data_IF_109981489581
#
_entry.id   IF_109981489581
#
_cell.length_a   1.000
_cell.length_b   1.000
_cell.length_c   1.000
_cell.angle_alpha   90.00
_cell.angle_beta   90.00
_cell.angle_gamma   90.00
#
_symmetry.space_group_name_H-M   'P 1'
#
loop_
_entity.id
_entity.type
_entity.pdbx_description
1 polymer ?
#
# COMPACT_ATOMS: atom_id res chain seq x y z
N UNK A 1 -7.90 -23.91 0.79
CA UNK A 1 -7.69 -22.54 -0.50
C UNK A 1 -6.36 -22.32 -0.31
N UNK A 2 -5.73 -22.19 -1.63
CA UNK A 2 -4.42 -21.18 -1.86
C UNK A 2 -4.24 -19.92 -2.45
N UNK A 3 -4.04 -18.83 -1.72
CA UNK A 3 -4.03 -17.52 -2.12
C UNK A 3 -2.32 -17.27 -2.89
N UNK A 4 -2.40 -16.45 -4.04
CA UNK A 4 -0.62 -16.37 -4.51
C UNK A 4 -1.29 -14.45 -4.18
N UNK A 5 -0.15 -14.08 -3.70
CA UNK A 5 -0.44 -12.01 -3.81
C UNK A 5 0.96 -11.86 -4.86
N UNK A 6 0.75 -10.76 -5.28
CA UNK A 6 1.66 -10.21 -6.50
C UNK A 6 1.50 -8.87 -6.63
N UNK A 7 2.54 -8.07 -7.07
CA UNK A 7 2.46 -6.59 -7.26
C UNK A 7 2.60 -6.18 -8.06
N UNK A 8 1.93 -4.74 -9.24
CA UNK A 8 2.75 -4.49 -10.35
C UNK A 8 3.40 -5.23 -11.03
N UNK A 9 2.18 -5.53 -11.57
CA UNK A 9 2.11 -6.47 -12.91
C UNK A 9 2.54 -5.61 -14.47
N UNK A 10 2.06 -4.40 -14.05
CA UNK A 10 2.22 -3.20 -15.33
C UNK A 10 2.19 -3.80 -16.53
N UNK A 11 1.07 -4.24 -16.72
CA UNK A 11 0.60 -4.70 -18.11
C UNK A 11 1.18 -6.39 -18.54
N UNK A 12 2.17 -6.73 -18.00
CA UNK A 12 2.28 -8.16 -18.10
C UNK A 12 1.71 -9.33 -17.39
N UNK A 13 0.48 -9.56 -18.34
CA UNK A 13 -0.57 -10.69 -17.42
C UNK A 13 -0.23 -11.78 -17.90
N UNK A 14 0.47 -11.99 -19.07
CA UNK A 14 1.83 -13.71 -18.92
C UNK A 14 2.33 -13.95 -18.03
N UNK A 15 3.12 -12.82 -17.69
CA UNK A 15 3.43 -13.59 -16.90
C UNK A 15 3.08 -14.01 -15.31
N UNK A 16 1.31 -13.46 -14.84
CA UNK A 16 0.74 -13.84 -14.38
C UNK A 16 0.36 -15.52 -14.54
N UNK A 17 0.40 -15.83 -15.61
CA UNK A 17 -0.57 -17.27 -16.12
C UNK A 17 0.98 -18.11 -16.08
N UNK A 18 2.32 -17.59 -16.19
CA UNK A 18 3.47 -18.22 -15.86
C UNK A 18 3.78 -18.78 -14.23
N UNK A 19 3.42 -17.49 -13.82
CA UNK A 19 3.58 -17.38 -12.29
C UNK A 19 2.33 -18.35 -11.77
N UNK A 20 1.19 -18.36 -12.15
CA UNK A 20 0.02 -19.59 -11.34
C UNK A 20 0.24 -21.14 -12.22
N UNK A 21 1.07 -21.23 -12.94
CA UNK A 21 1.19 -22.77 -13.51
C UNK A 21 1.96 -22.71 -13.39
N UNK A 22 3.36 -22.61 -12.35
CA UNK A 22 4.16 -22.81 -11.96
C UNK A 22 3.81 -23.09 -10.14
N UNK A 23 3.09 -22.68 -9.61
CA UNK A 23 2.13 -22.85 -8.50
C UNK A 23 0.62 -23.28 -8.48
N UNK A 24 0.54 -24.78 -8.70
CA UNK A 24 -0.06 -25.88 -8.76
C UNK A 24 -1.64 -25.65 -7.49
N UNK A 25 -2.76 -25.56 -7.96
CA UNK A 25 -3.47 -25.29 -7.02
C UNK A 25 -3.92 -24.19 -6.38
N UNK A 26 -3.56 -22.89 -7.11
CA UNK A 26 -3.72 -21.45 -6.36
C UNK A 26 -5.28 -21.26 -6.98
N UNK A 27 -6.14 -21.26 -5.91
CA UNK A 27 -7.34 -20.65 -6.45
C UNK A 27 -7.63 -19.29 -6.82
N UNK A 28 -6.84 -18.21 -6.01
CA UNK A 28 -7.36 -16.66 -6.68
C UNK A 28 -6.09 -16.60 -6.07
N UNK A 29 -5.52 -14.71 -7.12
CA UNK A 29 -4.63 -14.27 -6.66
C UNK A 29 -5.01 -12.70 -6.50
N UNK A 30 -4.34 -12.27 -5.40
CA UNK A 30 -4.69 -11.02 -5.04
C UNK A 30 -3.45 -10.01 -5.40
N UNK A 31 -3.80 -8.92 -6.02
CA UNK A 31 -2.75 -8.18 -6.38
C UNK A 31 -3.03 -6.60 -6.00
N UNK A 32 -2.07 -5.76 -5.54
CA UNK A 32 -1.85 -4.75 -4.77
C UNK A 32 -2.03 -3.62 -5.67
N UNK A 33 -2.55 -3.62 -6.93
CA UNK A 33 -2.26 -2.32 -7.69
C UNK A 33 -1.23 -2.11 -8.62
N UNK A 34 -1.35 -1.42 -9.75
CA UNK A 34 -0.15 -1.06 -10.80
C UNK A 34 -0.54 -2.53 -11.84
N UNK A 35 -1.32 -2.83 -12.38
CA UNK A 35 -1.95 -4.32 -12.83
C UNK A 35 -1.70 -3.47 -14.36
N UNK A 36 -1.59 -2.51 -14.87
CA UNK A 36 -1.74 -2.08 -16.22
C UNK A 36 -3.09 -2.11 -16.90
N UNK A 37 -3.71 -1.27 -16.23
CA UNK A 37 -5.21 -0.95 -17.11
C UNK A 37 -4.46 -0.02 -17.54
N UNK A 38 -4.17 0.08 -19.01
CA UNK A 38 -3.91 1.03 -20.15
C UNK A 38 -4.19 0.24 -21.42
N UNK A 39 -4.05 1.23 -22.18
CA UNK A 39 -4.45 0.98 -24.07
C UNK A 39 -4.00 2.18 -25.05
N UNK A 40 -4.03 2.08 -26.10
CA UNK A 40 -3.33 2.92 -26.54
C UNK A 40 -4.15 4.30 -26.50
N UNK A 41 -5.41 4.19 -26.19
CA UNK A 41 -6.37 5.58 -25.89
C UNK A 41 -5.79 6.01 -24.67
N UNK A 42 -4.90 5.44 -23.86
CA UNK A 42 -4.04 6.56 -23.02
C UNK A 42 -3.43 7.26 -22.70
N UNK A 43 -2.27 6.25 -24.03
CA UNK A 43 -0.84 6.92 -24.24
C UNK A 43 -1.42 8.31 -25.59
N UNK A 44 -2.93 8.22 -25.90
CA UNK A 44 -2.98 9.45 -27.00
C UNK A 44 -3.59 9.99 -26.06
N UNK A 45 -4.25 10.34 -25.26
CA UNK A 45 -4.50 11.52 -24.30
C UNK A 45 -3.81 11.65 -23.48
N UNK A 46 -3.08 11.48 -22.50
CA UNK A 46 -1.70 11.34 -21.92
C UNK A 46 -0.74 12.92 -22.40
N UNK A 47 -1.17 13.54 -21.14
CA UNK A 47 -0.65 15.33 -21.59
C UNK A 47 1.18 15.15 -20.69
N UNK A 48 1.20 14.32 -20.04
CA UNK A 48 2.26 14.56 -18.80
C UNK A 48 2.86 13.38 -19.38
N UNK A 49 4.39 13.98 -19.46
CA UNK A 49 5.11 13.36 -20.58
C UNK A 49 6.16 12.76 -18.73
N UNK A 50 6.38 12.98 -17.45
CA UNK A 50 6.27 12.48 -16.26
C UNK A 50 5.62 10.89 -16.74
N UNK A 51 4.63 10.97 -16.91
CA UNK A 51 3.34 9.76 -16.66
C UNK A 51 4.01 8.79 -17.61
N UNK A 52 4.28 9.48 -19.04
CA UNK A 52 4.97 8.39 -20.03
C UNK A 52 5.94 7.96 -19.88
N UNK A 53 7.20 8.30 -19.31
CA UNK A 53 7.97 7.90 -18.71
C UNK A 53 8.52 6.84 -18.10
N UNK A 54 7.74 6.89 -16.97
CA UNK A 54 7.06 6.09 -15.61
C UNK A 54 6.49 4.60 -16.68
N UNK A 55 5.47 5.07 -17.37
CA UNK A 55 4.88 3.85 -18.08
C UNK A 55 5.91 2.62 -18.91
N UNK A 56 6.97 3.64 -19.93
CA UNK A 56 7.90 3.01 -20.23
C UNK A 56 8.62 2.15 -19.90
N UNK A 57 9.08 3.04 -18.78
CA UNK A 57 10.39 2.28 -17.94
C UNK A 57 9.67 0.93 -16.96
N UNK A 58 8.48 0.98 -16.82
CA UNK A 58 8.25 -0.43 -16.63
C UNK A 58 7.18 -1.19 -17.45
N UNK A 59 7.18 -1.15 -19.12
CA UNK A 59 6.40 -2.22 -20.30
C UNK A 59 7.97 -2.73 -20.56
N UNK A 60 7.87 -4.32 -19.68
CA UNK A 60 8.20 -5.42 -20.09
C UNK A 60 8.25 -5.79 -21.58
N UNK A 61 6.98 -5.53 -22.52
CA UNK A 61 6.90 -6.20 -23.45
C UNK A 61 7.61 -4.91 -24.84
N UNK A 62 7.94 -4.19 -24.53
CA UNK A 62 8.72 -2.98 -25.32
C UNK A 62 10.59 -3.84 -25.13
N UNK A 63 11.04 -3.80 -26.43
CA UNK A 63 12.29 -4.04 -26.58
C UNK A 63 13.39 -3.14 -26.26
N UNK A 64 14.27 -3.48 -25.22
CA UNK A 64 15.17 -2.78 -24.79
C UNK A 64 15.29 -1.53 -25.53
N UNK A 65 16.04 -1.70 -27.10
CA UNK A 65 16.46 -0.26 -28.09
C UNK A 65 15.40 0.10 -28.04
N UNK A 66 14.37 -0.08 -28.52
CA UNK A 66 12.95 0.82 -27.76
C UNK A 66 12.62 1.69 -26.98
N UNK A 67 12.80 1.47 -25.69
CA UNK A 67 12.87 1.96 -24.33
C UNK A 67 14.06 2.68 -24.99
N UNK A 68 15.69 2.63 -25.07
CA UNK A 68 16.01 3.59 -24.92
C UNK A 68 16.07 4.58 -25.77
N UNK A 69 15.66 4.44 -26.97
CA UNK A 69 14.99 5.39 -27.94
C UNK A 69 14.26 6.23 -27.46
N UNK A 70 13.10 5.72 -27.08
CA UNK A 70 11.86 6.47 -26.11
C UNK A 70 12.42 7.15 -25.19
N UNK A 71 13.67 6.92 -24.51
CA UNK A 71 14.50 7.71 -23.11
C UNK A 71 14.77 8.59 -23.58
N UNK A 72 15.93 8.18 -24.84
CA UNK A 72 16.66 9.62 -25.06
C UNK A 72 15.42 10.99 -25.80
N UNK A 73 14.54 10.33 -26.50
CA UNK A 73 13.48 11.43 -27.06
C UNK A 73 13.51 12.48 -25.82
N UNK A 74 12.80 12.04 -24.89
CA UNK A 74 12.18 12.34 -23.79
C UNK A 74 13.35 12.74 -22.89
N UNK A 75 14.71 12.86 -23.25
CA UNK A 75 15.88 13.56 -22.27
C UNK A 75 16.50 14.81 -23.47
N UNK A 76 16.46 14.73 -24.73
CA UNK A 76 16.19 16.00 -25.66
C UNK A 76 15.28 17.01 -24.92
N UNK A 77 14.09 17.01 -24.28
CA UNK A 77 12.65 17.33 -23.78
C UNK A 77 12.87 18.60 -22.80
N UNK A 78 14.41 18.65 -22.42
CA UNK A 78 14.68 19.72 -21.48
C UNK A 78 14.61 20.94 -22.18
N UNK A 79 14.51 21.19 -23.20
CA UNK A 79 14.52 22.26 -24.50
C UNK A 79 13.36 23.26 -23.61
N UNK A 80 13.98 24.22 -23.53
CA UNK A 80 13.53 25.55 -23.20
C UNK A 80 12.31 25.84 -24.03
N UNK A 81 11.94 25.37 -24.92
CA UNK A 81 10.22 25.73 -26.10
C UNK A 81 9.67 25.10 -26.11
N UNK A 82 7.95 25.60 -25.67
CA UNK A 82 6.80 24.71 -25.54
C UNK A 82 6.38 24.42 -27.11
N UNK A 83 6.72 24.71 -28.00
CA UNK A 83 6.57 24.36 -29.69
C UNK A 83 7.16 23.04 -29.65
N UNK A 84 8.51 23.06 -29.53
CA UNK A 84 9.75 21.75 -29.44
C UNK A 84 9.13 20.63 -28.43
N UNK A 85 8.49 21.07 -27.12
CA UNK A 85 8.01 20.05 -26.15
C UNK A 85 7.70 18.99 -26.86
N UNK A 86 6.20 19.91 -27.12
CA UNK A 86 4.78 19.38 -28.25
C UNK A 86 5.20 18.42 -29.25
N UNK A 87 5.95 18.84 -30.07
CA UNK A 87 6.31 17.89 -31.03
C UNK A 87 7.34 16.20 -30.60
N UNK A 88 8.33 16.71 -29.70
CA UNK A 88 8.77 15.45 -28.94
C UNK A 88 7.64 14.27 -28.64
N UNK A 89 6.91 14.80 -27.85
CA UNK A 89 5.53 14.40 -26.97
C UNK A 89 5.06 14.24 -28.25
N UNK A 90 4.51 14.53 -29.16
CA UNK A 90 3.99 13.61 -30.43
C UNK A 90 4.81 12.50 -31.24
N UNK A 91 5.78 12.97 -31.42
CA UNK A 91 6.83 11.73 -32.02
C UNK A 91 7.40 10.68 -30.90
N UNK A 92 7.28 10.62 -29.52
CA UNK A 92 7.09 9.72 -28.71
C UNK A 92 6.47 8.56 -28.48
N UNK A 93 4.78 9.57 -28.49
CA UNK A 93 3.39 9.28 -28.44
C UNK A 93 3.55 8.02 -30.20
N UNK A 94 3.39 8.60 -31.01
CA UNK A 94 3.72 8.33 -32.27
C UNK A 94 4.42 6.53 -32.51
N UNK A 95 5.83 6.94 -31.90
CA UNK A 95 6.76 6.27 -31.87
C UNK A 95 5.87 4.83 -30.75
N UNK A 96 5.66 5.09 -29.83
CA UNK A 96 5.04 4.54 -28.87
C UNK A 96 4.01 3.20 -29.12
N UNK A 97 3.06 3.68 -30.09
CA UNK A 97 2.07 2.96 -30.39
C UNK A 97 2.28 2.14 -31.30
N UNK A 98 3.45 2.03 -32.33
CA UNK A 98 3.98 1.90 -33.27
C UNK A 98 4.66 0.22 -33.38
N UNK A 99 5.25 0.47 -32.15
CA UNK A 99 6.06 -0.68 -31.39
C UNK A 99 5.61 -1.78 -30.65
N UNK A 100 3.70 -1.56 -30.70
CA UNK A 100 2.87 -2.21 -29.55
C UNK A 100 3.34 -4.14 -29.91
N UNK A 101 2.35 -4.38 -28.84
CA UNK A 101 1.57 -4.29 -27.77
C UNK A 101 2.25 -3.66 -26.70
N UNK A 102 1.64 -2.15 -26.30
CA UNK A 102 1.80 -2.06 -25.12
C UNK A 102 1.47 -2.82 -23.58
N UNK A 103 0.25 -3.61 -23.56
CA UNK A 103 -0.04 -4.39 -22.38
C UNK A 103 -0.86 -5.74 -23.09
N UNK A 104 -0.47 -6.72 -22.31
CA UNK A 104 -2.17 -7.82 -22.89
C UNK A 104 -3.29 -7.92 -22.75
N UNK A 105 -3.86 -6.80 -21.94
CA UNK A 105 -5.30 -6.19 -21.88
C UNK A 105 -6.42 -6.43 -22.54
N UNK A 106 -6.17 -5.94 -23.93
CA UNK A 106 -6.97 -6.14 -25.30
C UNK A 106 -7.00 -7.71 -25.71
N UNK A 107 -6.04 -8.56 -25.15
CA UNK A 107 -6.23 -9.76 -25.56
C UNK A 107 -7.10 -10.52 -25.08
N UNK A 108 -7.86 -10.18 -23.63
CA UNK A 108 -8.13 -10.70 -22.52
C UNK A 108 -9.69 -9.91 -22.71
N UNK A 109 -9.47 -8.37 -23.09
CA UNK A 109 -11.14 -7.80 -23.41
C UNK A 109 -11.54 -8.52 -25.02
N UNK A 110 -10.56 -8.62 -25.60
CA UNK A 110 -10.86 -9.61 -26.65
C UNK A 110 -11.60 -10.67 -26.46
N UNK A 111 -11.58 -11.46 -25.38
CA UNK A 111 -11.60 -12.85 -25.20
C UNK A 111 -10.45 -14.00 -25.70
N UNK A 112 -9.75 -13.49 -25.96
CA UNK A 112 -8.60 -14.35 -26.85
C UNK A 112 -8.05 -15.06 -25.50
N UNK A 113 -7.52 -14.82 -24.73
CA UNK A 113 -6.92 -14.90 -23.30
C UNK A 113 -8.08 -14.75 -22.26
N UNK A 114 -7.77 -15.81 -21.34
CA UNK A 114 -8.42 -15.99 -20.06
C UNK A 114 -7.67 -16.20 -18.45
N UNK A 115 -7.79 -15.15 -17.51
CA UNK A 115 -7.27 -15.33 -16.33
C UNK A 115 -7.22 -16.90 -15.83
N UNK A 116 -6.22 -17.17 -15.77
CA UNK A 116 -6.18 -18.55 -14.71
C UNK A 116 -6.87 -19.05 -13.97
N UNK A 117 -6.93 -17.96 -13.00
CA UNK A 117 -7.83 -18.09 -12.18
C UNK A 117 -8.65 -16.70 -11.41
N UNK A 118 -9.43 -16.58 -10.70
CA UNK A 118 -9.93 -15.33 -9.82
C UNK A 118 -9.13 -14.25 -9.68
N UNK A 119 -8.74 -12.94 -10.40
CA UNK A 119 -7.62 -12.05 -9.92
C UNK A 119 -8.70 -10.94 -9.36
N UNK A 120 -8.15 -10.82 -7.78
CA UNK A 120 -8.56 -9.34 -7.21
C UNK A 120 -7.60 -8.62 -6.85
N UNK A 121 -7.37 -7.43 -7.12
CA UNK A 121 -6.85 -6.01 -8.04
C UNK A 121 -7.47 -4.99 -6.82
N UNK A 122 -6.28 -4.17 -6.27
CA UNK A 122 -7.06 -2.38 -6.02
C UNK A 122 -5.90 -1.94 -6.96
N UNK A 123 -6.56 -0.50 -6.92
CA UNK A 123 -6.11 0.04 -8.05
C UNK A 123 -4.89 0.69 -7.65
N UNK A 124 -3.54 0.48 -8.99
CA UNK A 124 -2.43 1.42 -8.77
C UNK A 124 -2.31 3.16 -8.79
N UNK A 125 -1.35 3.86 -8.69
CA UNK A 125 -1.08 4.95 -8.95
C UNK A 125 -1.28 5.54 -10.86
N UNK A 126 -0.73 4.03 -10.84
CA UNK A 126 0.05 4.27 -12.31
C UNK A 126 -1.59 4.00 -13.24
N UNK A 127 -2.25 2.96 -13.12
CA UNK A 127 -3.16 2.99 -13.78
C UNK A 127 -4.23 4.26 -14.38
N UNK A 128 -5.13 3.77 -15.55
CA UNK A 128 -5.58 4.67 -16.70
C UNK A 128 -6.91 5.06 -15.77
N UNK A 129 -7.06 5.92 -14.60
CA UNK A 129 -8.71 6.21 -14.65
C UNK A 129 -9.78 6.40 -15.18
N UNK A 130 -10.02 5.98 -16.45
CA UNK A 130 -10.81 6.20 -16.95
C UNK A 130 -11.31 4.82 -17.69
N UNK A 131 -10.30 3.75 -17.79
CA UNK A 131 -10.29 2.39 -17.61
C UNK A 131 -10.73 2.00 -16.45
N UNK A 132 -10.26 2.39 -15.30
CA UNK A 132 -10.19 2.07 -13.79
C UNK A 132 -12.31 2.38 -13.65
N UNK A 133 -12.74 3.52 -13.93
CA UNK A 133 -13.97 4.04 -13.88
C UNK A 133 -14.99 2.79 -14.88
N UNK A 134 -14.28 2.36 -15.93
CA UNK A 134 -15.17 1.06 -16.68
C UNK A 134 -15.23 0.06 -16.33
N UNK A 135 -14.19 -0.21 -15.89
CA UNK A 135 -14.22 -1.55 -14.91
C UNK A 135 -14.84 -1.47 -13.79
N UNK A 136 -14.87 -0.28 -13.33
CA UNK A 136 -15.83 -0.50 -11.35
C UNK A 136 -17.53 -0.26 -12.04
N UNK A 137 -17.57 0.22 -13.15
CA UNK A 137 -19.07 0.82 -13.62
C UNK A 137 -19.64 -0.45 -14.45
N UNK A 138 -18.95 -1.05 -14.64
CA UNK A 138 -19.14 -2.81 -15.47
C UNK A 138 -19.32 -2.57 -16.91
N UNK A 139 -18.80 -1.25 -17.30
CA UNK A 139 -19.24 -1.35 -18.97
C UNK A 139 -17.83 -1.86 -19.81
N UNK A 140 -17.07 -1.95 -19.19
CA UNK A 140 -15.79 -2.97 -19.28
C UNK A 140 -15.41 -4.12 -18.66
N UNK A 141 -15.28 -5.22 -19.02
CA UNK A 141 -15.65 -6.70 -18.33
C UNK A 141 -14.38 -7.93 -18.78
N UNK A 142 -13.50 -7.80 -17.84
CA UNK A 142 -12.72 -9.19 -18.12
C UNK A 142 -13.16 -10.22 -17.04
N UNK A 143 -13.44 -11.31 -17.86
CA UNK A 143 -13.88 -12.63 -16.83
C UNK A 143 -12.79 -13.08 -15.90
N UNK A 144 -13.29 -12.84 -14.61
CA UNK A 144 -12.06 -13.25 -13.52
C UNK A 144 -11.32 -11.77 -13.08
N UNK A 145 -11.81 -10.96 -13.31
CA UNK A 145 -10.70 -9.23 -12.72
C UNK A 145 -12.14 -9.10 -11.91
N UNK A 146 -11.59 -8.66 -11.18
CA UNK A 146 -12.35 -8.18 -9.64
C UNK A 146 -11.79 -7.06 -9.34
N UNK A 147 -11.99 -5.86 -9.35
CA UNK A 147 -11.47 -4.72 -8.48
C UNK A 147 -12.04 -4.15 -7.19
N UNK A 148 -10.86 -4.27 -6.54
CA UNK A 148 -11.26 -3.66 -5.13
C UNK A 148 -11.10 -2.14 -5.00
N UNK A 149 -12.16 -1.77 -4.32
CA UNK A 149 -11.80 -0.28 -3.93
C UNK A 149 -13.08 -0.20 -2.56
N UNK A 150 -12.97 1.20 -2.39
CA UNK A 150 -13.86 1.39 -1.63
C UNK A 150 -15.48 1.16 -1.32
N UNK A 151 -15.58 0.88 -2.15
CA UNK A 151 -17.27 0.29 -2.27
C UNK A 151 -17.49 -1.27 -2.62
N UNK A 152 -16.58 -1.94 -3.57
CA UNK A 152 -16.25 -3.27 -3.55
C UNK A 152 -15.41 -3.86 -2.89
N UNK A 153 -15.90 -4.92 -2.05
CA UNK A 153 -15.17 -6.13 -1.16
C UNK A 153 -15.18 -7.77 -1.80
N UNK A 154 -14.72 -8.55 -1.51
CA UNK A 154 -14.92 -9.84 -2.09
C UNK A 154 -15.11 -10.85 -1.06
N UNK A 155 -15.61 -11.55 -0.98
CA UNK A 155 -15.86 -12.93 -0.10
C UNK A 155 -15.55 -14.68 -0.83
N UNK A 156 -14.58 -14.65 -0.48
CA UNK A 156 -13.87 -16.60 -0.81
C UNK A 156 -13.90 -17.17 -0.18
N UNK A 157 -14.41 -17.96 -0.62
CA UNK A 157 -15.44 -19.07 0.12
C UNK A 157 -14.82 -20.41 -0.02
N UNK A 158 -14.66 -21.40 0.80
CA UNK A 158 -14.02 -22.71 1.00
C UNK A 158 -14.65 -23.75 1.66
N UNK A 159 -14.97 -25.11 1.34
CA UNK A 159 -15.76 -25.79 2.13
C UNK A 159 -14.84 -26.09 3.68
N UNK A 160 -15.57 -26.30 4.38
CA UNK A 160 -15.13 -26.37 5.85
C UNK A 160 -13.70 -25.37 6.54
N UNK A 161 -14.19 -24.05 5.87
CA UNK A 161 -12.97 -22.99 6.42
C UNK A 161 -14.07 -21.74 6.37
N UNK A 162 -13.35 -21.08 7.68
CA UNK A 162 -13.88 -19.68 6.97
C UNK A 162 -13.83 -19.15 5.89
N UNK A 163 -14.53 -17.94 5.47
CA UNK A 163 -14.16 -17.26 4.26
C UNK A 163 -13.14 -16.30 4.43
N UNK A 164 -12.81 -15.65 3.43
CA UNK A 164 -11.96 -14.43 3.42
C UNK A 164 -12.85 -13.28 2.74
N UNK A 165 -12.32 -12.29 3.19
CA UNK A 165 -13.25 -10.90 2.75
C UNK A 165 -11.59 -10.37 2.12
N UNK A 166 -11.62 -9.78 0.99
CA UNK A 166 -11.00 -8.81 0.20
C UNK A 166 -11.53 -7.80 0.18
N UNK A 167 -11.16 -6.64 1.16
CA UNK A 167 -11.61 -4.78 0.58
C UNK A 167 -10.04 -4.05 0.93
N UNK A 168 -10.05 -2.98 0.70
CA UNK A 168 -9.16 -1.93 0.52
C UNK A 168 -9.65 -0.79 -0.27
N UNK A 169 -8.39 -0.12 0.11
CA UNK A 169 -8.18 1.15 -0.76
C UNK A 169 -6.84 1.58 -1.92
N UNK A 170 -7.69 1.67 -3.11
CA UNK A 170 -6.54 1.62 -4.29
C UNK A 170 -5.76 3.65 -4.32
N UNK A 171 -4.75 3.24 -5.05
CA UNK A 171 -4.10 4.74 -4.64
C UNK A 171 -2.86 4.96 -3.76
N UNK A 172 -2.48 5.90 -4.12
CA UNK A 172 -0.96 6.57 -3.11
C UNK A 172 -1.97 7.05 -1.59
N UNK A 173 -1.33 7.15 -0.63
CA UNK A 173 -1.91 8.14 0.42
C UNK A 173 -1.36 9.47 0.74
N UNK A 174 -2.06 10.24 0.22
CA UNK A 174 -1.10 11.96 0.37
C UNK A 174 -2.12 12.52 1.42
N UNK A 175 -1.39 13.18 2.69
CA UNK A 175 -1.98 13.72 3.75
C UNK A 175 -2.88 14.87 3.15
N UNK A 176 -1.92 15.74 1.91
CA UNK A 176 -2.30 16.51 1.93
C UNK A 176 -3.72 17.24 0.54
N UNK A 177 -3.79 15.55 0.13
CA UNK A 177 -4.58 15.07 -0.77
C UNK A 177 -5.86 15.12 -0.54
N UNK A 178 -6.17 14.26 1.21
CA UNK A 178 -7.28 13.83 1.21
C UNK A 178 -8.66 14.47 1.01
N UNK A 179 -8.18 16.09 1.04
CA UNK A 179 -9.68 16.64 0.97
C UNK A 179 -9.65 17.35 -0.58
N UNK A 180 -8.85 16.94 -1.52
CA UNK A 180 -9.04 17.14 -2.95
C UNK A 180 -9.32 15.90 -3.90
N UNK A 181 -9.97 15.94 -4.68
CA UNK A 181 -10.67 15.11 -5.92
C UNK A 181 -9.97 14.78 -7.28
N UNK A 182 -8.93 15.78 -7.41
CA UNK A 182 -7.86 16.32 -8.19
C UNK A 182 -8.72 17.13 -9.71
N UNK A 183 -8.44 16.56 -10.58
CA UNK A 183 -8.50 17.08 -12.18
C UNK A 183 -9.77 16.00 -12.80
N UNK A 184 -9.82 14.65 -12.26
CA UNK A 184 -10.66 13.64 -13.06
C UNK A 184 -12.25 13.75 -12.83
N UNK A 185 -12.41 14.19 -12.38
CA UNK A 185 -14.11 14.47 -11.97
C UNK A 185 -14.81 12.94 -12.12
N UNK A 186 -14.03 11.95 -11.64
CA UNK A 186 -14.66 10.93 -11.50
C UNK A 186 -15.45 10.29 -10.27
N UNK A 187 -16.02 9.37 -10.20
CA UNK A 187 -16.78 8.99 -9.02
C UNK A 187 -15.95 7.78 -8.00
N UNK A 188 -15.30 7.07 -9.00
CA UNK A 188 -14.44 5.85 -8.47
C UNK A 188 -12.98 6.16 -7.67
N UNK A 189 -12.48 6.97 -8.05
CA UNK A 189 -11.00 7.45 -8.60
C UNK A 189 -10.84 8.73 -7.83
N UNK A 190 -10.02 9.00 -7.19
CA UNK A 190 -9.46 10.75 -7.02
C UNK A 190 -7.64 10.86 -7.75
N UNK A 191 -7.45 11.67 -8.52
CA UNK A 191 -6.18 12.48 -8.40
C UNK A 191 -6.19 12.98 -9.78
N UNK A 192 -5.26 12.44 -10.64
CA UNK A 192 -4.62 12.35 -12.21
C UNK A 192 -4.17 11.60 -12.90
N UNK A 193 -4.20 11.83 -14.22
CA UNK A 193 -3.49 10.49 -14.64
C UNK A 193 -1.87 10.51 -14.31
N UNK A 194 -1.85 8.83 -14.03
CA UNK A 194 -0.22 9.05 -13.64
C UNK A 194 -0.07 9.02 -12.24
N UNK A 195 -1.33 9.73 -11.15
CA UNK A 195 -0.95 9.37 -9.89
C UNK A 195 -2.04 10.21 -9.27
N UNK A 196 -2.58 8.59 -8.88
CA UNK A 196 -4.32 8.38 -8.29
C UNK A 196 -4.08 8.47 -6.92
N UNK A 197 -4.92 8.52 -6.09
CA UNK A 197 -4.90 8.91 -4.75
C UNK A 197 -5.95 8.71 -3.71
N UNK A 198 -5.97 8.50 -2.38
CA UNK A 198 -7.06 8.26 -1.50
C UNK A 198 -7.57 9.59 -1.08
N UNK A 199 -9.03 9.61 -1.01
CA UNK A 199 -9.62 10.94 -0.22
C UNK A 199 -10.41 10.82 1.09
N UNK A 200 -10.69 11.74 1.72
CA UNK A 200 -11.32 10.77 2.91
C UNK A 200 -12.26 10.65 2.40
N UNK A 201 -13.12 11.18 1.76
CA UNK A 201 -14.63 10.35 1.63
C UNK A 201 -14.69 8.92 0.92
N UNK A 202 -13.40 8.28 0.14
CA UNK A 202 -13.68 7.20 -0.03
C UNK A 202 -12.84 6.39 1.25
N UNK A 203 -12.35 6.72 2.44
CA UNK A 203 -12.40 6.36 3.59
C UNK A 203 -13.37 6.01 3.96
N UNK A 204 -14.17 7.26 3.96
CA UNK A 204 -15.48 7.23 4.78
C UNK A 204 -16.77 6.24 4.37
N UNK A 205 -16.08 5.82 2.77
CA UNK A 205 -17.43 4.94 2.00
C UNK A 205 -16.97 3.44 2.22
N UNK A 206 -15.72 3.29 2.77
CA UNK A 206 -15.09 2.14 3.04
C UNK A 206 -16.14 1.73 4.56
N UNK A 207 -15.38 2.77 5.54
CA UNK A 207 -16.46 2.26 6.52
C UNK A 207 -18.07 2.23 6.83
N UNK A 208 -18.24 2.77 6.01
CA UNK A 208 -19.89 2.74 5.70
C UNK A 208 -20.24 0.95 5.15
N UNK A 209 -19.54 1.02 3.81
CA UNK A 209 -19.53 -0.43 2.92
C UNK A 209 -19.04 -1.52 4.21
N UNK A 210 -18.09 -1.25 5.20
CA UNK A 210 -17.71 -2.36 6.38
C UNK A 210 -18.54 -2.77 7.14
N UNK A 211 -19.04 -1.29 7.50
CA UNK A 211 -20.68 -1.82 8.64
C UNK A 211 -21.49 -2.21 8.56
N UNK A 212 -21.66 -2.48 6.63
CA UNK A 212 -22.95 -3.57 6.51
C UNK A 212 -22.89 -4.42 5.99
N UNK A 213 -21.75 -4.88 5.91
CA UNK A 213 -21.61 -6.77 5.97
C UNK A 213 -21.56 -7.05 7.47
N UNK A 214 -22.49 -8.03 7.51
CA UNK A 214 -22.94 -8.90 8.91
C UNK A 214 -22.05 -10.44 8.99
N UNK A 215 -21.78 -10.93 8.43
CA UNK A 215 -20.53 -12.20 7.87
C UNK A 215 -19.28 -11.94 8.69
N UNK A 216 -19.61 -13.39 9.26
CA UNK A 216 -17.78 -12.91 9.97
C UNK A 216 -16.94 -13.81 8.92
N UNK A 217 -16.17 -13.31 8.58
CA UNK A 217 -15.28 -13.50 7.67
C UNK A 217 -13.41 -13.11 8.11
N UNK A 218 -12.56 -13.74 7.59
CA UNK A 218 -11.11 -13.50 7.76
C UNK A 218 -11.03 -12.12 7.03
N UNK A 219 -10.49 -10.66 7.68
CA UNK A 219 -10.53 -9.72 6.88
C UNK A 219 -8.96 -9.47 6.55
N UNK A 220 -9.37 -9.04 5.21
CA UNK A 220 -7.74 -8.86 4.61
C UNK A 220 -8.05 -7.55 4.23
N UNK A 221 -7.04 -6.64 4.50
CA UNK A 221 -7.06 -4.81 3.93
C UNK A 221 -5.74 -5.62 2.78
N UNK A 222 -6.13 -4.52 1.44
CA UNK A 222 -5.90 -4.43 0.05
C UNK A 222 -5.55 -3.45 -0.23
N UNK A 223 -4.19 -2.90 -0.35
CA UNK A 223 -4.28 -1.54 -0.32
C UNK A 223 -2.59 -1.10 -1.34
N UNK A 224 -2.50 -0.67 -2.34
CA UNK A 224 -1.59 0.48 -3.02
C UNK A 224 -0.33 0.53 -1.77
N UNK A 225 -0.53 1.47 -1.62
CA UNK A 225 0.18 2.19 -0.25
C UNK A 225 0.55 1.26 0.66
N UNK A 226 1.73 1.06 1.07
CA UNK A 226 2.27 0.31 2.38
C UNK A 226 1.60 1.00 3.57
N UNK A 227 1.19 -0.41 4.21
CA UNK A 227 0.00 -0.51 5.73
C UNK A 227 1.12 0.15 6.52
N UNK A 228 1.93 -0.62 6.98
CA UNK A 228 3.00 -0.43 7.38
C UNK A 228 4.21 1.06 7.75
N UNK A 229 4.47 1.44 6.78
CA UNK A 229 5.03 2.48 6.52
C UNK A 229 3.77 3.91 6.50
N UNK A 230 2.61 4.12 6.80
CA UNK A 230 1.39 4.75 7.05
C UNK A 230 0.43 4.69 8.02
N UNK A 231 0.79 5.19 9.35
CA UNK A 231 0.08 5.23 10.65
C UNK A 231 -1.65 5.70 9.92
N UNK A 232 -1.65 6.13 9.03
CA UNK A 232 -3.48 6.69 8.61
C UNK A 232 -4.21 4.93 7.97
N UNK A 233 -3.43 4.87 7.04
CA UNK A 233 -3.87 3.06 6.76
C UNK A 233 -3.49 1.98 7.36
N UNK A 234 -2.73 1.91 8.40
CA UNK A 234 -2.94 1.11 9.58
C UNK A 234 -4.11 1.65 10.33
N UNK A 235 -4.24 2.48 10.58
CA UNK A 235 -5.48 3.07 11.51
C UNK A 235 -6.78 2.53 10.79
N UNK A 236 -6.51 3.07 9.93
CA UNK A 236 -8.23 2.36 8.69
C UNK A 236 -7.93 1.29 8.83
N UNK A 237 -7.12 0.28 8.70
CA UNK A 237 -6.80 -1.09 8.83
C UNK A 237 -7.27 -1.86 10.04
N UNK A 238 -6.95 -1.19 11.10
CA UNK A 238 -7.31 -1.77 12.52
C UNK A 238 -8.75 -1.09 12.87
N UNK A 239 -9.28 -0.12 12.37
CA UNK A 239 -10.30 0.55 12.77
C UNK A 239 -11.58 -0.25 11.75
N UNK A 240 -11.80 -1.06 10.78
CA UNK A 240 -12.51 -1.76 9.98
C UNK A 240 -12.24 -3.76 10.26
N UNK A 241 -11.50 -3.69 11.10
CA UNK A 241 -11.20 -4.97 12.09
C UNK A 241 -10.07 -5.87 10.99
N UNK A 242 -9.53 -5.73 10.21
CA UNK A 242 -8.45 -6.36 9.72
C UNK A 242 -7.83 -7.21 10.46
N UNK A 243 -7.91 -8.32 10.24
CA UNK A 243 -6.79 -9.52 10.29
C UNK A 243 -5.38 -9.49 10.02
N UNK A 244 -5.26 -9.26 8.36
CA UNK A 244 -4.35 -9.32 7.60
C UNK A 244 -3.96 -8.29 6.74
N UNK A 245 -2.87 -7.45 6.30
CA UNK A 245 -3.36 -6.36 5.01
C UNK A 245 -2.03 -6.86 4.02
N UNK A 246 -1.83 -6.58 2.69
CA UNK A 246 -1.45 -6.77 1.63
C UNK A 246 -1.25 -5.62 1.18
N UNK A 247 -0.14 -5.32 1.04
CA UNK A 247 -0.18 -3.89 0.44
C UNK A 247 1.63 -4.47 -0.44
N UNK A 248 1.40 -2.97 -0.97
CA UNK A 248 2.66 -2.96 -2.26
C UNK A 248 4.16 -2.44 -1.22
N UNK A 249 4.85 -2.66 -0.88
CA UNK A 249 5.97 -2.37 -0.02
C UNK A 249 7.23 -1.38 -0.66
N UNK A 250 6.76 -0.47 -1.14
CA UNK A 250 7.50 0.64 -1.61
C UNK A 250 8.85 1.16 -1.27
N UNK A 251 9.83 0.73 -2.03
CA UNK A 251 11.67 0.56 -1.21
C UNK A 251 12.00 -0.84 -1.07
N UNK A 252 11.36 -1.36 -0.92
CA UNK A 252 11.89 -3.11 -0.46
C UNK A 252 11.81 -3.73 -1.95
N UNK A 253 13.00 -4.38 -2.08
CA UNK A 253 13.25 -5.26 -2.89
C UNK A 253 12.92 -6.87 -2.99
N UNK A 254 11.90 -7.50 -1.96
CA UNK A 254 11.56 -8.63 -1.31
C UNK A 254 10.58 -8.37 -0.52
N UNK A 255 9.64 -9.63 -0.60
CA UNK A 255 8.63 -9.21 0.03
C UNK A 255 8.96 -9.30 1.79
N UNK A 256 8.19 -8.05 2.34
CA UNK A 256 8.24 -8.67 3.62
C UNK A 256 7.11 -8.68 4.82
N UNK A 257 7.03 -9.66 5.52
CA UNK A 257 5.94 -9.91 7.02
C UNK A 257 6.01 -9.73 7.85
N UNK A 258 5.56 -8.73 8.59
CA UNK A 258 5.18 -8.24 9.88
C UNK A 258 4.20 -8.39 10.38
N UNK A 259 4.39 -7.85 11.88
CA UNK A 259 3.48 -7.99 12.52
C UNK A 259 3.69 -6.88 13.17
N UNK A 260 2.75 -5.22 13.32
CA UNK A 260 2.89 -4.12 14.13
C UNK A 260 4.21 -3.69 15.07
N UNK A 261 3.80 -5.17 15.64
CA UNK A 261 4.76 -4.84 16.83
C UNK A 261 6.35 -4.98 16.32
N UNK A 262 7.03 -5.78 15.28
CA UNK A 262 8.68 -5.39 14.91
C UNK A 262 8.94 -4.65 14.78
N UNK A 263 8.22 -3.07 14.68
CA UNK A 263 9.36 -2.30 15.00
C UNK A 263 9.18 -1.43 16.05
N UNK A 264 8.43 -1.78 16.88
CA UNK A 264 8.47 -0.95 18.57
C UNK A 264 8.63 -1.88 19.79
N UNK A 265 8.79 -2.91 19.25
CA UNK A 265 8.88 -3.71 20.56
C UNK A 265 10.35 -3.44 21.50
N UNK A 266 11.29 -2.92 20.64
CA UNK A 266 12.51 -2.95 21.43
C UNK A 266 12.25 -2.25 22.97
N UNK A 267 11.58 -1.34 23.23
CA UNK A 267 11.67 -0.09 23.91
C UNK A 267 10.37 -0.02 24.99
N UNK A 268 9.13 -0.60 24.96
CA UNK A 268 7.67 -0.63 26.15
C UNK A 268 7.00 -1.16 25.38
N UNK A 269 6.56 -2.67 24.92
CA UNK A 269 5.85 -3.73 24.50
C UNK A 269 4.32 -3.00 24.28
N UNK A 270 3.39 -3.32 24.57
CA UNK A 270 2.07 -3.10 24.09
C UNK A 270 1.85 -1.25 24.29
N UNK A 271 2.86 -1.09 25.25
CA UNK A 271 2.41 0.36 26.15
C UNK A 271 3.29 1.63 25.33
N UNK A 272 4.18 1.18 24.82
CA UNK A 272 4.72 1.56 23.97
C UNK A 272 4.51 1.56 22.87
N UNK A 273 3.95 0.69 22.05
CA UNK A 273 3.15 0.73 20.90
C UNK A 273 2.02 1.59 20.23
N UNK A 274 1.16 1.69 21.48
CA UNK A 274 0.25 2.64 21.61
C UNK A 274 0.52 3.95 21.68
N UNK A 275 1.84 4.16 22.48
CA UNK A 275 2.10 5.44 22.62
C UNK A 275 2.90 6.17 21.80
N UNK A 276 3.92 5.22 20.74
CA UNK A 276 4.26 5.49 19.49
C UNK A 276 3.50 5.86 18.47
N UNK A 277 2.08 5.11 18.23
CA UNK A 277 1.18 5.13 17.02
C UNK A 277 0.35 6.59 17.49
N UNK A 278 0.20 7.12 18.97
CA UNK A 278 -0.23 8.04 19.52
C UNK A 278 0.27 9.46 18.74
N UNK A 279 1.97 9.01 19.08
CA UNK A 279 2.87 10.42 18.64
C UNK A 279 2.95 10.59 17.16
N UNK A 280 2.48 9.41 16.46
CA UNK A 280 2.53 9.50 15.05
C UNK A 280 1.42 9.80 14.84
N UNK A 281 0.49 9.69 15.26
CA UNK A 281 -1.19 9.67 14.97
C UNK A 281 -1.32 11.30 14.94
N UNK A 282 -1.15 12.13 16.40
CA UNK A 282 -1.33 12.91 16.85
C UNK A 282 -0.48 14.23 16.17
N UNK A 283 0.53 14.08 15.51
CA UNK A 283 1.30 15.18 14.43
C UNK A 283 0.05 14.70 13.26
N UNK A 284 0.12 13.90 12.73
CA UNK A 284 -1.04 13.69 11.65
C UNK A 284 -2.32 14.18 11.52
N UNK A 285 -3.00 14.12 12.74
CA UNK A 285 -4.25 14.61 13.27
C UNK A 285 -3.95 16.26 13.02
N UNK A 286 -3.12 17.16 13.65
CA UNK A 286 -3.03 17.95 14.02
C UNK A 286 -2.62 18.83 12.47
N UNK A 287 -1.96 18.40 11.39
CA UNK A 287 -1.87 18.79 9.74
C UNK A 287 -3.38 18.98 9.22
N UNK A 288 -4.35 17.44 9.89
CA UNK A 288 -5.58 17.51 9.08
C UNK A 288 -6.48 18.52 9.74
N UNK A 289 -6.09 18.54 11.11
CA UNK A 289 -7.32 19.63 11.46
C UNK A 289 -6.43 21.27 11.16
N UNK A 290 -5.43 21.22 10.77
CA UNK A 290 -4.77 22.68 10.47
C UNK A 290 -5.36 22.95 9.05
N UNK A 291 -5.19 21.99 7.99
CA UNK A 291 -5.84 21.98 6.67
C UNK A 291 -7.87 21.86 6.62
N UNK A 292 -8.17 21.30 7.55
CA UNK A 292 -9.40 21.61 7.77
C UNK A 292 -9.96 23.30 8.11
N UNK A 293 -8.97 23.81 8.79
CA UNK A 293 -9.67 24.87 9.27
C UNK A 293 -9.67 26.01 7.90
N UNK A 294 -8.47 25.50 7.24
CA UNK A 294 -8.46 26.23 5.92
C UNK A 294 -9.81 26.21 4.91
N UNK A 295 -9.82 24.84 5.00
CA UNK A 295 -10.67 24.55 3.66
C UNK A 295 -12.52 24.54 3.66
N UNK A 296 -12.84 24.42 5.01
CA UNK A 296 -14.16 24.02 5.83
C UNK A 296 -14.74 24.94 5.49
N UNK A 297 -14.97 25.95 4.93
CA UNK A 297 -15.89 27.07 4.58
C UNK A 297 -15.96 26.75 2.97
N UNK A 298 -15.28 26.80 2.63
CA UNK A 298 -14.80 26.40 0.86
C UNK A 298 -15.62 25.02 0.51
N UNK A 299 -15.49 23.97 1.68
CA UNK A 299 -16.03 22.71 1.08
C UNK A 299 -17.44 22.65 1.51
N UNK A 300 -17.89 23.59 2.68
CA UNK A 300 -19.02 22.98 3.33
C UNK A 300 -20.05 23.95 1.83
N UNK A 301 -19.65 25.67 1.47
CA UNK A 301 -20.29 26.23 0.47
C UNK A 301 -20.42 25.36 -0.70
N UNK A 302 -19.60 24.30 -1.31
CA UNK A 302 -19.57 23.05 -2.16
C UNK A 302 -20.25 22.92 -2.38
N UNK A 303 -20.54 21.86 -0.56
CA UNK A 303 -21.13 20.18 -0.97
C UNK A 303 -22.53 20.61 -0.07
N UNK A 304 -23.08 21.85 0.38
CA UNK A 304 -24.61 22.02 0.76
C UNK A 304 -24.94 22.39 -0.64
N UNK A 305 -24.30 22.37 -1.66
CA UNK A 305 -25.20 23.33 -2.77
C UNK A 305 -25.03 21.67 -3.89
N UNK A 306 -24.34 21.30 -4.26
CA UNK A 306 -24.32 20.36 -5.12
C UNK A 306 -24.51 18.58 -4.38
N UNK A 307 -23.84 18.12 -3.11
CA UNK A 307 -23.67 17.01 -2.85
C UNK A 307 -23.84 16.84 -1.15
N UNK A 308 -25.01 17.08 -0.57
CA UNK A 308 -25.24 17.45 0.78
C UNK A 308 -24.67 15.75 1.49
N UNK A 309 -24.75 14.82 0.81
CA UNK A 309 -24.57 13.19 1.19
C UNK A 309 -23.14 13.41 1.21
N UNK A 310 -22.28 14.05 0.58
CA UNK A 310 -20.89 14.04 0.23
C UNK A 310 -20.02 14.32 1.24
N UNK A 311 -20.75 15.40 2.40
CA UNK A 311 -20.49 16.82 3.19
C UNK A 311 -21.03 15.06 4.59
N UNK A 312 -21.79 14.77 4.72
CA UNK A 312 -22.21 13.44 5.97
C UNK A 312 -20.62 12.29 5.74
N UNK A 313 -20.50 12.12 4.45
CA UNK A 313 -19.11 11.67 4.11
C UNK A 313 -17.57 12.12 4.93
N UNK A 314 -17.69 13.09 4.49
CA UNK A 314 -16.58 13.98 5.01
C UNK A 314 -16.44 13.97 6.65
N UNK A 315 -17.66 14.29 7.16
CA UNK A 315 -17.33 13.84 8.41
C UNK A 315 -17.48 12.86 9.27
N UNK A 316 -17.97 11.96 8.63
CA UNK A 316 -17.75 10.92 9.12
C UNK A 316 -16.31 9.99 8.94
N UNK A 317 -15.16 10.66 8.15
CA UNK A 317 -14.17 10.53 7.83
C UNK A 317 -13.18 11.23 8.41
N UNK A 318 -13.63 12.20 8.79
CA UNK A 318 -12.78 13.01 10.23
C UNK A 318 -12.78 12.28 11.21
N UNK A 319 -14.10 11.98 11.78
CA UNK A 319 -14.78 11.26 13.02
C UNK A 319 -14.06 9.50 12.60
N UNK A 320 -13.57 9.03 11.64
CA UNK A 320 -12.26 7.98 11.77
C UNK A 320 -11.06 8.22 12.47
N UNK A 321 -10.80 9.60 12.46
CA UNK A 321 -9.07 10.12 12.86
C UNK A 321 -9.46 10.60 14.25
N UNK A 322 -10.74 10.92 14.78
CA UNK A 322 -10.72 10.78 16.26
C UNK A 322 -11.34 9.84 17.21
N UNK A 323 -11.03 8.63 16.58
CA UNK A 323 -10.94 7.65 17.39
C UNK A 323 -9.31 7.08 17.61
N UNK A 324 -8.78 7.66 18.31
CA UNK A 324 -7.29 7.35 19.01
C UNK A 324 -7.44 6.92 19.93
N UNK A 325 -6.47 5.63 20.06
CA UNK A 325 -6.25 5.21 21.23
C UNK A 325 -5.26 5.53 22.65
N UNK A 326 -6.53 5.83 23.89
CA UNK A 326 -5.57 6.44 24.48
C UNK A 326 -4.60 5.86 25.81
N UNK A 327 -3.91 6.21 26.39
CA UNK A 327 -2.96 5.72 27.16
C UNK A 327 -3.80 5.82 28.87
N UNK A 328 -3.55 5.06 29.87
CA UNK A 328 -4.38 5.27 31.35
C UNK A 328 -4.49 6.69 32.11
N UNK A 329 -2.70 7.34 31.12
CA UNK A 329 -2.57 8.93 31.78
C UNK A 329 -3.49 9.79 31.44
N UNK A 330 -4.22 9.43 30.26
CA UNK A 330 -4.79 10.16 29.06
C UNK A 330 -6.24 10.64 30.00
N UNK A 331 -6.62 9.99 30.38
CA UNK A 331 -8.38 9.80 30.71
C UNK A 331 -8.99 11.28 31.72
N UNK A 332 -8.16 12.05 31.53
CA UNK A 332 -8.14 13.83 31.44
C UNK A 332 -7.87 14.68 30.71
N UNK A 333 -7.32 14.07 29.37
CA UNK A 333 -7.51 15.06 28.09
C UNK A 333 -8.40 15.35 27.42
N UNK A 334 -9.02 16.23 26.64
CA UNK A 334 -9.81 16.71 25.78
C UNK A 334 -9.85 16.05 24.73
N UNK A 335 -10.49 14.91 23.91
CA UNK A 335 -10.32 14.88 23.07
C UNK A 335 -10.80 15.93 21.68
N UNK A 336 -10.09 16.52 21.07
CA UNK A 336 -9.94 17.76 20.24
C UNK A 336 -11.11 16.86 19.15
N UNK A 337 -12.03 16.91 18.93
CA UNK A 337 -12.91 16.74 17.37
C UNK A 337 -12.29 17.64 16.16
N UNK A 338 -12.19 16.21 14.91
CA UNK A 338 -12.06 17.32 13.48
C UNK A 338 -13.34 17.58 13.12
N UNK A 339 -14.09 18.18 13.45
CA UNK A 339 -15.53 17.81 12.65
C UNK A 339 -15.92 19.44 12.46
N UNK A 340 -17.01 19.39 11.59
CA UNK A 340 -17.63 20.34 10.83
C UNK A 340 -18.24 21.51 11.67
N UNK A 341 -18.28 20.99 12.71
CA UNK A 341 -19.38 22.15 13.89
C UNK A 341 -18.47 23.11 14.44
N UNK A 342 -18.97 24.35 14.79
CA UNK A 342 -18.70 25.58 15.40
C UNK A 342 -18.67 24.89 16.86
N UNK A 343 -17.25 25.95 17.42
CA UNK A 343 -16.94 25.48 19.03
C UNK A 343 -17.83 25.83 19.93
N UNK A 344 -19.19 26.46 19.56
CA UNK A 344 -19.93 26.49 20.11
C UNK A 344 -21.29 25.76 20.79
N UNK A 345 -21.15 24.32 20.43
CA UNK A 345 -22.12 23.37 21.19
C UNK A 345 -21.28 22.89 21.96
N UNK A 346 -22.36 22.63 22.90
CA UNK A 346 -22.27 22.28 24.33
C UNK A 346 -21.25 21.24 24.79
N UNK A 347 -20.04 21.24 25.61
CA UNK A 347 -19.31 20.66 26.12
C UNK A 347 -19.70 19.31 26.44
N UNK A 348 -20.78 18.68 27.01
CA UNK A 348 -21.70 17.55 26.85
C UNK A 348 -21.64 16.54 25.56
N UNK A 349 -21.32 16.85 24.57
CA UNK A 349 -21.90 16.26 22.61
C UNK A 349 -19.99 15.31 23.13
N UNK A 350 -19.13 16.01 23.42
CA UNK A 350 -17.80 15.88 23.15
C UNK A 350 -16.65 14.90 23.97
N UNK A 351 -17.45 13.93 24.64
CA UNK A 351 -17.33 12.80 25.67
C UNK A 351 -17.69 11.39 24.55
N UNK A 352 -16.91 11.56 23.89
CA UNK A 352 -16.85 9.96 23.19
C UNK A 352 -16.79 9.02 24.31
N UNK A 353 -18.19 8.50 24.20
CA UNK A 353 -18.75 7.58 25.26
C UNK A 353 -17.44 6.78 25.94
N UNK A 354 -17.29 6.71 26.99
CA UNK A 354 -16.22 5.56 27.96
C UNK A 354 -16.28 4.52 26.85
N UNK A 355 -17.59 3.94 26.42
CA UNK A 355 -17.47 2.72 25.90
C UNK A 355 -17.00 2.79 24.56
N UNK A 356 -16.69 3.62 23.61
CA UNK A 356 -16.49 4.15 22.35
C UNK A 356 -14.85 4.02 22.17
N UNK A 357 -14.07 4.56 23.57
CA UNK A 357 -12.95 4.86 23.83
C UNK A 357 -12.28 3.44 24.40
N UNK A 358 -12.87 2.29 25.01
CA UNK A 358 -12.52 1.15 24.98
C UNK A 358 -12.68 0.30 24.39
N UNK A 359 -13.73 0.27 23.58
CA UNK A 359 -14.08 -0.48 22.21
C UNK A 359 -12.76 -0.09 21.15
N UNK A 360 -11.77 1.19 21.08
CA UNK A 360 -11.17 1.49 20.08
C UNK A 360 -9.62 0.92 20.80
N UNK A 361 -9.26 0.78 22.22
CA UNK A 361 -8.35 0.83 22.66
C UNK A 361 -8.29 -1.16 22.56
N UNK A 362 -9.51 -1.87 22.75
CA UNK A 362 -9.79 -3.03 22.87
C UNK A 362 -9.24 -3.82 21.15
N UNK A 363 -9.24 -2.53 20.04
CA UNK A 363 -9.06 -3.02 18.77
C UNK A 363 -7.48 -2.73 18.63
N UNK A 364 -6.87 -1.60 19.18
CA UNK A 364 -5.52 -2.06 19.57
C UNK A 364 -4.76 -2.90 19.68
N UNK A 365 -5.86 -2.97 20.83
CA UNK A 365 -4.44 -4.03 21.71
C UNK A 365 -5.08 -5.94 20.73
N UNK A 366 -5.98 -6.04 20.30
CA UNK A 366 -6.22 -7.23 19.46
C UNK A 366 -5.26 -6.78 17.95
N UNK A 367 -5.39 -5.67 17.44
CA UNK A 367 -4.21 -5.71 16.62
C UNK A 367 -2.68 -5.82 16.60
N UNK A 368 -2.23 -5.37 18.00
CA UNK A 368 -1.22 -5.38 18.50
C UNK A 368 -0.44 -7.20 18.32
N UNK A 369 -1.30 -7.87 18.68
CA UNK A 369 -0.77 -8.85 19.02
C UNK A 369 -1.27 -9.65 17.84
N UNK A 370 -2.31 -9.61 16.89
CA UNK A 370 -2.77 -10.69 15.82
C UNK A 370 -2.80 -10.32 13.99
N UNK A 371 -2.57 -8.53 14.11
CA UNK A 371 -2.71 -8.23 12.65
C UNK A 371 -1.15 -8.26 12.51
N UNK A 372 -1.34 -8.96 11.10
CA UNK A 372 -0.15 -9.40 10.46
C UNK A 372 0.23 -8.52 8.88
N UNK A 373 0.99 -7.82 8.59
CA UNK A 373 1.22 -6.99 7.37
C UNK A 373 2.32 -7.77 6.74
N UNK A 374 1.55 -7.53 5.28
CA UNK A 374 2.68 -8.27 4.12
C UNK A 374 2.64 -7.23 2.87
N UNK A 375 4.32 -6.86 2.81
CA UNK A 375 4.30 -5.74 2.23
C UNK A 375 4.73 -6.86 1.03
N UNK A 376 4.48 -5.77 -0.19
CA UNK A 376 5.41 -6.92 -1.67
C UNK A 376 6.12 -5.94 -2.24
N UNK A 377 6.62 -6.40 -2.74
CA UNK A 377 7.71 -5.71 -4.26
C UNK A 377 7.07 -5.81 -5.69
N UNK A 378 8.07 -5.33 -6.44
CA UNK A 378 7.68 -5.66 -7.85
C UNK A 378 8.18 -7.01 -8.17
N UNK A 379 6.48 -7.64 -9.01
CA UNK A 379 6.86 -9.25 -9.30
C UNK A 379 8.00 -9.49 -9.98
N UNK A 380 8.95 -9.13 -10.73
CA UNK A 380 9.92 -9.64 -10.95
C UNK A 380 11.56 -9.06 -10.98
N UNK A 381 12.78 -9.41 -10.81
CA UNK A 381 13.68 -9.17 -10.78
C UNK A 381 14.35 -9.21 -11.70
N UNK A 382 14.72 -8.25 -12.45
CA UNK A 382 15.66 -8.36 -13.64
C UNK A 382 17.15 -8.19 -13.03
N UNK A 383 17.33 -9.28 -13.29
CA UNK A 383 19.36 -9.75 -12.67
C UNK A 383 19.17 -9.33 -14.37
N UNK A 384 20.84 -8.83 -14.86
CA UNK A 384 20.65 -8.02 -16.10
C UNK A 384 22.04 -9.53 -16.38
N UNK A 385 22.33 -10.25 -15.55
CA UNK A 385 23.32 -11.59 -16.13
C UNK A 385 22.69 -13.16 -15.98
N UNK A 386 21.47 -13.02 -15.59
CA UNK A 386 20.81 -13.90 -15.77
C UNK A 386 19.27 -14.52 -16.49
N UNK A 387 19.45 -15.55 -17.53
CA UNK A 387 18.42 -16.35 -17.98
C UNK A 387 17.23 -16.58 -17.98
N UNK A 388 17.32 -16.63 -16.38
CA UNK A 388 16.34 -17.19 -15.62
C UNK A 388 15.72 -16.13 -14.66
N UNK A 389 14.17 -16.09 -15.07
CA UNK A 389 13.49 -15.03 -14.43
C UNK A 389 12.58 -15.77 -13.07
N UNK A 390 13.19 -14.93 -12.13
CA UNK A 390 12.84 -15.26 -10.60
C UNK A 390 11.31 -14.25 -10.40
N UNK A 391 10.24 -14.79 -9.72
CA UNK A 391 9.22 -13.87 -9.58
C UNK A 391 9.24 -13.42 -8.04
N UNK A 392 8.90 -12.34 -7.72
CA UNK A 392 8.71 -11.87 -6.37
C UNK A 392 6.87 -12.33 -5.95
N UNK A 393 6.49 -13.24 -4.95
CA UNK A 393 5.38 -13.59 -4.93
C UNK A 393 5.32 -14.04 -3.51
N UNK A 394 4.54 -14.27 -2.61
CA UNK A 394 3.86 -14.59 -1.61
C UNK A 394 2.50 -15.94 -1.31
N UNK A 395 2.42 -16.86 -0.94
CA UNK A 395 1.91 -17.39 -1.72
C UNK A 395 0.89 -18.28 0.34
N UNK A 396 -0.27 -18.44 0.59
CA UNK A 396 -1.10 -17.59 1.55
C UNK A 396 -1.76 -19.39 1.81
N UNK A 397 -1.87 -20.23 2.66
CA UNK A 397 -2.86 -21.18 2.57
C UNK A 397 -3.67 -20.84 3.96
N UNK A 398 -4.74 -20.81 3.43
CA UNK A 398 -6.13 -21.22 4.64
C UNK A 398 -5.99 -22.32 5.51
N UNK A 399 -5.70 -22.31 6.54
CA UNK A 399 -6.03 -23.57 7.16
C UNK A 399 -7.82 -23.73 7.85
N UNK A 400 -7.95 -24.76 8.46
CA UNK A 400 -8.92 -25.06 8.78
C UNK A 400 -9.39 -23.87 10.28
N UNK A 401 -8.55 -23.86 10.79
CA UNK A 401 -8.65 -22.95 12.18
C UNK A 401 -8.71 -21.45 11.57
N UNK A 402 -9.05 -21.01 10.40
CA UNK A 402 -9.07 -19.75 10.17
C UNK A 402 -7.93 -19.16 10.04
N UNK A 403 -6.59 -19.30 9.87
CA UNK A 403 -5.23 -18.55 10.31
C UNK A 403 -4.98 -18.54 8.84
N UNK A 404 -4.13 -17.69 7.91
CA UNK A 404 -3.66 -17.98 7.07
C UNK A 404 -2.08 -17.76 7.12
N UNK A 405 -1.17 -19.41 6.81
CA UNK A 405 -0.65 -19.60 6.75
C UNK A 405 0.64 -19.59 5.55
N UNK A 406 1.64 -18.53 6.09
CA UNK A 406 2.81 -18.49 5.24
C UNK A 406 3.10 -19.36 4.36
N UNK A 407 2.67 -19.91 2.90
CA UNK A 407 3.05 -21.01 2.24
C UNK A 407 4.68 -20.90 1.43
N UNK A 408 4.88 -19.79 0.98
CA UNK A 408 5.72 -19.59 -0.20
C UNK A 408 6.02 -17.99 -0.07
N UNK A 409 7.10 -17.72 0.33
CA UNK A 409 7.56 -16.36 0.11
C UNK A 409 9.05 -16.33 -0.98
N UNK A 410 8.76 -16.01 -2.66
CA UNK A 410 10.14 -15.92 -2.84
C UNK A 410 10.56 -14.90 -2.58
N UNK A 411 12.12 -14.21 -2.72
CA UNK A 411 12.29 -13.08 -2.71
C UNK A 411 13.86 -13.46 -3.01
N UNK A 412 14.22 -13.96 -4.92
CA UNK A 412 15.42 -13.80 -5.42
C UNK A 412 15.84 -12.23 -5.15
N UNK A 413 15.74 -10.98 -4.70
CA UNK A 413 15.70 -9.77 -5.35
C UNK A 413 17.06 -9.84 -4.39
N UNK A 414 17.71 -10.01 -3.52
CA UNK A 414 19.14 -9.65 -2.91
C UNK A 414 20.04 -10.85 -2.91
N UNK A 415 20.33 -11.11 -4.10
CA UNK A 415 22.24 -11.72 -4.02
C UNK A 415 22.76 -11.09 -3.15
N UNK A 416 23.01 -11.10 -2.04
CA UNK A 416 24.09 -10.31 -0.88
C UNK A 416 25.28 -11.29 -0.98
N UNK A 417 25.23 -12.15 -2.04
CA UNK A 417 26.62 -12.18 -2.70
C UNK A 417 27.76 -10.72 -2.93
N UNK A 418 28.31 -10.35 -2.24
CA UNK A 418 29.27 -9.35 -2.78
C UNK A 418 30.24 -10.08 -4.13
N UNK A 419 30.21 -9.44 -4.80
CA UNK A 419 30.54 -9.68 -6.10
C UNK A 419 32.09 -9.99 -5.30
N UNK A 420 32.60 -11.22 -5.40
CA UNK A 420 34.00 -11.80 -4.88
C UNK A 420 34.85 -10.61 -5.87
N UNK A 421 35.26 -9.25 -5.14
CA UNK A 421 36.09 -8.82 -5.66
C UNK A 421 37.35 -9.48 -6.05
N UNK A 422 37.88 -9.43 -7.03
CA UNK A 422 39.20 -10.26 -6.77
C UNK A 422 40.21 -9.24 -6.84
N UNK A 423 40.71 -10.69 -5.35
CA UNK A 423 41.76 -10.07 -4.68
C UNK A 423 43.01 -9.34 -5.00
N UNK A 424 42.51 -8.10 -5.58
CA UNK A 424 43.81 -7.15 -5.21
C UNK A 424 44.13 -5.82 -4.62
N UNK A 425 42.98 -6.30 -3.49
CA UNK A 425 43.55 -4.78 -2.04
C UNK A 425 43.04 -5.62 -1.09
N UNK A 426 43.40 -6.96 -1.05
CA UNK A 426 43.02 -7.60 0.28
C UNK A 426 43.66 -7.02 1.80
N UNK A 427 44.52 -6.76 1.78
CA UNK A 427 45.52 -6.46 2.83
C UNK A 427 44.69 -5.44 3.94
N UNK A 428 43.99 -4.54 3.28
CA UNK A 428 43.58 -3.22 3.72
C UNK A 428 42.30 -4.28 4.82
N UNK A 429 41.53 -4.66 3.71
CA UNK A 429 40.44 -5.32 4.58
C UNK A 429 40.18 -6.87 5.73
N UNK A 430 41.12 -7.12 5.13
CA UNK A 430 41.94 -8.02 6.37
C UNK A 430 42.22 -7.35 8.13
N UNK A 431 43.22 -6.16 7.82
CA UNK A 431 43.28 -5.10 8.87
C UNK A 431 41.74 -4.26 9.25
N UNK A 432 41.09 -4.69 8.55
CA UNK A 432 39.44 -3.65 9.14
C UNK A 432 39.14 -4.86 9.85
N UNK A 433 38.81 -6.11 9.17
CA UNK A 433 38.30 -7.01 9.88
C UNK A 433 38.95 -7.80 11.17
N UNK A 434 40.19 -7.18 11.33
CA UNK A 434 41.02 -7.85 12.77
C UNK A 434 40.98 -6.48 13.65
N UNK A 435 40.37 -5.41 13.13
CA UNK A 435 40.22 -4.66 14.13
C UNK A 435 39.15 -4.50 14.49
N UNK A 436 38.37 -4.66 13.36
CA UNK A 436 37.05 -5.45 14.41
C UNK A 436 36.80 -6.20 15.26
N UNK A 437 37.05 -7.54 14.96
CA UNK A 437 36.82 -8.67 15.67
C UNK A 437 37.94 -8.61 17.05
N UNK A 438 39.06 -7.50 17.05
CA UNK A 438 40.00 -7.24 18.62
C UNK A 438 38.92 -6.33 19.00
N UNK A 439 38.20 -5.43 18.94
CA UNK A 439 37.08 -4.27 19.16
C UNK A 439 36.07 -5.01 20.17
N UNK A 440 35.57 -5.85 19.48
CA UNK A 440 34.72 -6.45 19.97
C UNK A 440 35.21 -7.88 20.87
N UNK A 441 36.01 -8.37 21.00
CA UNK A 441 36.77 -9.15 21.70
C UNK A 441 37.09 -8.78 23.35
N UNK A 442 37.71 -7.29 22.80
CA UNK A 442 37.46 -6.17 24.16
C UNK A 442 36.42 -6.02 24.75
N UNK A 443 35.70 -5.38 24.06
CA UNK A 443 34.46 -5.22 24.37
C UNK A 443 33.23 -6.32 25.26
N UNK A 444 33.52 -7.36 24.60
CA UNK A 444 33.15 -9.20 25.53
C UNK A 444 34.04 -8.88 26.59
N UNK A 445 35.28 -8.90 27.00
CA UNK A 445 36.05 -9.15 28.06
C UNK A 445 35.83 -7.78 29.34
N UNK A 446 35.49 -6.59 28.52
CA UNK A 446 35.12 -5.18 29.83
C UNK A 446 34.04 -6.02 30.56
N UNK A 447 32.36 -6.63 29.56
CA UNK A 447 31.38 -6.44 30.00
C UNK A 447 31.28 -7.72 31.06
N UNK A 448 32.33 -8.74 31.13
CA UNK A 448 32.21 -9.70 31.47
C UNK A 448 32.91 -9.83 32.98
N UNK A 449 33.82 -8.21 32.71
CA UNK A 449 34.63 -8.00 34.14
C UNK A 449 33.34 -6.88 35.28
N UNK A 450 32.26 -6.64 34.35
CA UNK A 450 31.48 -5.42 35.07
C UNK A 450 30.63 -6.12 36.13
N UNK A 451 30.18 -7.35 35.52
CA UNK A 451 28.85 -8.47 36.14
C UNK A 451 30.15 -9.19 37.76
N UNK A 452 30.93 -9.26 37.48
CA UNK A 452 31.76 -10.15 39.00
C UNK A 452 31.89 -8.68 40.05
N UNK A 453 31.65 -7.84 39.83
CA UNK A 453 32.06 -6.78 40.95
C UNK A 453 30.37 -6.08 41.50
N UNK A 454 29.54 -6.85 41.40
CA UNK A 454 28.53 -6.55 41.85
C UNK A 454 27.57 -7.12 42.81
N UNK A 455 28.38 -8.23 43.20
CA UNK A 455 28.09 -9.45 43.98
C UNK A 455 28.88 -9.55 45.44
N UNK A 456 28.34 -8.13 46.48
CA UNK A 456 29.05 -7.85 47.92
C UNK A 456 28.17 -6.83 48.24
N UNK A 457 27.43 -7.08 49.81
CA UNK A 457 27.51 -6.14 50.78
C UNK A 457 25.66 -5.70 50.40
N UNK A 458 24.44 -6.30 50.48
CA UNK A 458 23.33 -5.71 51.39
C UNK A 458 23.55 -5.76 53.32
N UNK A 459 23.79 -4.85 53.68
CA UNK A 459 23.42 -5.17 55.36
C UNK A 459 22.13 -5.24 55.06
N UNK A 460 21.95 -6.10 56.39
CA UNK A 460 20.62 -6.66 57.16
C UNK A 460 20.31 -5.41 58.34
N UNK A 461 19.31 -4.66 57.89
CA UNK A 461 18.88 -4.13 59.21
C UNK A 461 16.75 -4.00 58.91
#
# INVERSE_FOLDING_TARGET
MRILAVSDLQGNWDALEEIVSAHPNVEAVVHTGNIGLWNSSTVEQASDVNYLKQIVAFLELLPKNVVAELNDLLTINNAQDLGTANLVLAEFKLKLLLDAPLVHMDEYLAGQKRLPCPLYTTIGPLDDPYLVEKFVDGSLRIPNLNIIDHNHSYLLESPDKPPIRLYGLGGNLKVHSLFDNGKLGLSSVAGKVGDLWITLAQVAQLFVHMDRLEEKAINVFVSHSPVMKNPLLEHVAIMTGADYTISQGLHFRYPVSGNGMSFVDSMGGLAGYIENYRLKFSRLRMILGELWVIIKDDVARVLERSHPDLQKLVELGLSVFDKIPITISDSTEKIVRLTLYDEDEDEDDIDMSKQTLKKVNDMYFAAYYNLWHFNLCDYIIKDDDDDEVDYNLVIFRLKKNGNLALEHCNSSGFNFQREEYEEEDDDALRQTKDLLNSTYKDFKSRSKTKVTRRRGRYPQV
#
